data_IF_796321783784
#
_entry.id   IF_796321783784
#
_cell.length_a   1.000
_cell.length_b   1.000
_cell.length_c   1.000
_cell.angle_alpha   90.00
_cell.angle_beta   90.00
_cell.angle_gamma   90.00
#
_symmetry.space_group_name_H-M   'P 1'
#
loop_
_entity.id
_entity.type
_entity.pdbx_description
1 polymer ?
#
# COMPACT_ATOMS: atom_id res chain seq x y z
N UNK A 1 8.61 -20.87 6.99
CA UNK A 1 10.30 -20.27 7.44
C UNK A 1 10.36 -20.05 8.53
N UNK A 2 11.75 -20.42 9.09
CA UNK A 2 12.01 -20.51 10.36
C UNK A 2 12.16 -18.30 10.99
N UNK A 3 12.07 -18.36 12.66
CA UNK A 3 12.42 -16.81 13.16
C UNK A 3 13.60 -16.61 12.96
N UNK A 4 14.76 -17.50 12.63
CA UNK A 4 15.62 -17.70 13.20
C UNK A 4 16.28 -16.89 11.59
N UNK A 5 16.27 -17.67 10.34
CA UNK A 5 16.08 -17.74 8.89
C UNK A 5 15.63 -16.14 8.48
N UNK A 6 14.45 -15.58 8.91
CA UNK A 6 14.04 -14.28 8.86
C UNK A 6 15.05 -13.19 9.62
N UNK A 7 14.95 -13.49 10.52
CA UNK A 7 16.65 -12.64 11.19
C UNK A 7 17.85 -12.93 10.30
N UNK A 8 18.39 -13.86 9.80
CA UNK A 8 19.44 -13.44 8.85
C UNK A 8 18.48 -13.06 7.59
N UNK A 9 17.40 -13.19 6.98
CA UNK A 9 17.39 -12.39 5.92
C UNK A 9 17.35 -10.95 6.04
N UNK A 10 16.44 -10.58 7.44
CA UNK A 10 16.72 -8.90 7.38
C UNK A 10 17.95 -8.61 7.88
N UNK A 11 19.24 -8.90 8.13
CA UNK A 11 20.16 -8.62 8.07
C UNK A 11 21.10 -8.90 6.35
N UNK A 12 20.73 -10.15 5.89
CA UNK A 12 21.41 -10.13 4.57
C UNK A 12 20.66 -9.33 3.43
N UNK A 13 19.27 -9.01 3.57
CA UNK A 13 18.75 -7.88 2.44
C UNK A 13 18.49 -6.42 2.81
N UNK A 14 18.19 -6.27 3.97
CA UNK A 14 18.02 -4.77 4.23
C UNK A 14 18.67 -4.42 5.07
N UNK A 15 19.87 -4.64 5.61
CA UNK A 15 20.80 -4.43 6.79
C UNK A 15 20.21 -3.62 7.83
N UNK A 16 19.16 -5.02 8.34
CA UNK A 16 18.63 -4.67 9.02
C UNK A 16 18.50 -5.60 10.43
N UNK A 17 18.24 -5.02 11.86
CA UNK A 17 18.78 -5.92 12.67
C UNK A 17 17.64 -5.98 13.36
N UNK A 18 16.81 -7.45 13.44
CA UNK A 18 15.60 -7.50 14.11
C UNK A 18 15.98 -9.10 15.03
N UNK A 19 16.32 -9.57 16.26
CA UNK A 19 16.80 -10.84 16.17
C UNK A 19 15.60 -11.78 16.14
N UNK A 20 15.71 -13.05 16.24
CA UNK A 20 14.90 -14.01 16.21
C UNK A 20 14.12 -13.80 17.58
N UNK A 21 14.00 -13.50 18.12
CA UNK A 21 13.36 -13.07 19.69
C UNK A 21 12.23 -11.96 19.29
N UNK A 22 12.63 -11.23 18.78
CA UNK A 22 12.20 -9.99 18.25
C UNK A 22 10.89 -10.45 17.02
N UNK A 23 11.91 -10.94 16.03
CA UNK A 23 10.72 -11.54 14.89
C UNK A 23 9.10 -12.23 15.96
N UNK A 24 9.79 -13.08 16.55
CA UNK A 24 8.69 -14.24 17.21
C UNK A 24 7.53 -13.19 18.44
N UNK A 25 8.07 -12.17 18.54
CA UNK A 25 7.31 -11.19 19.66
C UNK A 25 6.59 -10.12 18.83
N UNK A 26 7.10 -10.08 17.49
CA UNK A 26 6.38 -9.16 16.57
C UNK A 26 4.81 -10.17 15.48
N UNK A 27 5.36 -11.71 15.35
CA UNK A 27 4.39 -12.40 14.82
C UNK A 27 3.28 -12.62 15.89
N UNK A 28 3.36 -12.75 17.72
CA UNK A 28 2.71 -12.50 18.36
C UNK A 28 1.97 -11.36 18.57
N UNK A 29 2.10 -10.49 18.08
CA UNK A 29 1.81 -9.32 18.23
C UNK A 29 2.24 -8.81 19.38
N UNK A 30 2.87 -8.88 19.99
CA UNK A 30 3.62 -8.29 21.09
C UNK A 30 4.83 -7.46 21.80
N UNK A 31 4.96 -7.40 19.85
CA UNK A 31 5.84 -5.86 19.60
C UNK A 31 5.63 -5.23 18.71
N UNK A 32 5.04 -4.08 18.69
CA UNK A 32 4.57 -3.57 17.36
C UNK A 32 5.92 -2.89 16.17
N UNK A 33 5.11 -3.10 15.19
CA UNK A 33 6.20 -2.62 14.11
C UNK A 33 6.47 -1.12 13.82
N UNK A 34 7.70 -0.98 13.36
CA UNK A 34 8.22 0.65 13.07
C UNK A 34 7.95 0.86 10.97
N UNK A 35 7.83 1.37 11.05
CA UNK A 35 7.38 2.12 9.37
C UNK A 35 8.83 1.72 9.00
N UNK A 36 10.39 0.90 9.42
CA UNK A 36 11.36 1.37 8.95
C UNK A 36 11.74 -0.47 8.69
N UNK A 37 11.17 -0.95 9.95
CA UNK A 37 10.91 -2.38 10.41
C UNK A 37 9.68 -3.20 9.16
N UNK A 38 9.44 -2.08 8.77
CA UNK A 38 7.64 -2.61 7.58
C UNK A 38 8.26 -2.72 6.70
N UNK A 39 9.43 -1.81 6.11
CA UNK A 39 10.22 -2.06 5.25
C UNK A 39 10.90 -3.00 4.74
N UNK A 40 12.04 -2.82 5.79
CA UNK A 40 12.98 -4.10 6.16
C UNK A 40 12.19 -5.48 6.17
N UNK A 41 11.25 -5.26 6.70
CA UNK A 41 10.62 -6.87 5.99
C UNK A 41 9.96 -7.61 5.39
N UNK A 42 9.37 -6.32 4.32
CA UNK A 42 9.41 -6.70 3.09
C UNK A 42 10.53 -6.88 2.14
N UNK A 43 11.16 -5.77 2.56
CA UNK A 43 13.14 -6.18 1.84
C UNK A 43 12.98 -7.73 2.30
N UNK A 44 13.05 -8.21 2.89
CA UNK A 44 13.67 -9.44 3.84
C UNK A 44 12.69 -10.44 2.89
N UNK A 45 10.98 -10.46 3.18
CA UNK A 45 10.80 -11.22 2.27
C UNK A 45 10.29 -11.26 0.70
N UNK A 46 10.75 -10.15 0.15
CA UNK A 46 10.65 -10.19 -1.43
C UNK A 46 9.43 -9.62 -1.79
N UNK A 47 8.98 -8.65 -0.72
CA UNK A 47 7.44 -8.45 -1.31
C UNK A 47 7.62 -6.44 -1.12
N UNK A 48 6.44 -6.07 -1.58
CA UNK A 48 6.37 -4.45 -1.06
C UNK A 48 5.97 -4.51 0.45
N UNK A 49 5.71 -3.28 1.08
CA UNK A 49 5.21 -2.81 2.12
C UNK A 49 3.74 -2.96 2.17
N UNK A 50 2.85 -2.71 0.77
CA UNK A 50 1.40 -2.78 0.65
C UNK A 50 0.96 -4.02 1.04
N UNK A 51 1.75 -5.29 -0.05
CA UNK A 51 1.63 -6.62 0.47
C UNK A 51 1.25 -7.32 2.08
N UNK A 52 2.20 -6.49 3.12
CA UNK A 52 2.36 -6.98 4.52
C UNK A 52 1.11 -5.76 5.28
N UNK A 53 0.53 -4.55 4.80
CA UNK A 53 -0.49 -4.14 4.89
C UNK A 53 -1.50 -4.54 4.31
N UNK A 54 -2.06 -5.29 3.76
CA UNK A 54 -3.09 -5.75 2.70
C UNK A 54 -3.44 -6.95 3.80
N UNK A 55 -4.70 -7.25 4.38
CA UNK A 55 -5.19 -8.42 5.20
C UNK A 55 -5.19 -9.37 4.07
N UNK A 56 -5.38 -10.65 4.32
CA UNK A 56 -5.49 -11.64 3.75
C UNK A 56 -7.03 -12.10 2.87
N UNK A 57 -6.90 -11.85 1.31
CA UNK A 57 -8.91 -11.69 0.90
C UNK A 57 -8.62 -12.23 -0.29
N UNK A 58 -9.38 -13.38 -0.51
CA UNK A 58 -9.56 -14.34 -1.66
C UNK A 58 -10.65 -13.43 -2.94
N UNK A 59 -11.04 -12.30 -2.27
CA UNK A 59 -12.33 -11.60 -3.38
C UNK A 59 -11.82 -10.25 -3.24
N UNK A 60 -11.94 -9.82 -4.02
CA UNK A 60 -11.99 -7.88 -4.58
C UNK A 60 -13.06 -7.26 -3.84
N UNK A 61 -13.71 -7.87 -3.41
CA UNK A 61 -15.52 -7.59 -2.92
C UNK A 61 -15.25 -7.62 -0.99
N UNK A 62 -14.45 -9.12 -0.98
CA UNK A 62 -14.38 -9.12 0.36
C UNK A 62 -14.15 -8.07 1.36
N UNK A 63 -15.32 -7.94 2.37
CA UNK A 63 -14.67 -6.81 3.25
C UNK A 63 -13.93 -7.28 4.15
N UNK A 64 -12.81 -6.85 4.42
CA UNK A 64 -11.68 -6.54 4.99
C UNK A 64 -11.20 -5.72 6.03
N UNK A 65 -10.59 -5.86 7.79
CA UNK A 65 -10.39 -4.99 8.81
C UNK A 65 -9.16 -4.82 8.40
N UNK A 66 -8.82 -2.94 8.48
CA UNK A 66 -7.49 -2.10 8.49
C UNK A 66 -7.91 -1.22 9.86
N UNK A 67 -6.02 -1.81 10.61
CA UNK A 67 -6.70 -0.22 11.66
C UNK A 67 -6.48 0.90 11.25
N UNK A 68 -7.47 1.63 12.36
CA UNK A 68 -7.90 3.01 11.93
C UNK A 68 -8.94 3.06 10.87
N UNK A 69 -9.37 2.14 9.91
CA UNK A 69 -10.64 1.92 9.17
C UNK A 69 -11.43 1.55 9.73
N UNK A 70 -12.83 1.97 9.05
CA UNK A 70 -13.92 2.05 10.31
C UNK A 70 -14.74 1.38 9.31
N UNK A 71 -15.29 0.74 9.99
CA UNK A 71 -16.28 -0.18 9.53
C UNK A 71 -16.31 -1.33 8.59
N UNK A 72 -14.59 -1.86 8.19
CA UNK A 72 -14.19 -2.51 6.93
C UNK A 72 -14.43 -2.04 5.86
N UNK A 73 -13.87 -2.61 5.11
CA UNK A 73 -14.00 -1.76 3.52
C UNK A 73 -13.54 -2.86 2.77
N UNK A 74 -14.12 -3.01 1.02
CA UNK A 74 -13.81 -4.21 0.31
C UNK A 74 -12.12 -4.00 -0.23
N UNK A 75 -12.03 -5.53 -0.45
CA UNK A 75 -9.91 -5.86 -0.07
C UNK A 75 -9.77 -5.00 -1.76
N UNK A 76 -10.21 -4.65 -2.34
CA UNK A 76 -9.46 -4.05 -3.93
C UNK A 76 -9.70 -2.27 -3.34
N UNK A 77 -10.48 -1.79 -2.42
CA UNK A 77 -10.66 -0.22 -2.30
C UNK A 77 -9.31 -0.11 -1.14
N UNK A 78 -9.02 -1.04 -0.17
CA UNK A 78 -8.12 -1.07 0.06
C UNK A 78 -6.93 -1.14 -0.26
N UNK A 79 -6.82 -2.15 -1.37
CA UNK A 79 -5.56 -2.26 -2.23
C UNK A 79 -5.56 -0.67 -2.69
N UNK A 80 -6.27 -0.51 -3.71
CA UNK A 80 -6.18 0.96 -4.70
C UNK A 80 -5.26 1.94 -3.44
N UNK A 81 -5.56 2.13 -2.34
CA UNK A 81 -5.54 3.47 -1.29
C UNK A 81 -4.23 2.95 -1.47
N UNK A 82 -3.62 1.63 -0.69
CA UNK A 82 -1.70 1.17 -0.46
C UNK A 82 -1.44 1.74 -1.38
N UNK A 83 -1.91 1.73 -2.41
CA UNK A 83 -0.83 1.95 -4.01
C UNK A 83 -1.26 3.63 -4.07
N UNK A 84 -1.90 4.06 -3.17
CA UNK A 84 -2.31 5.52 -3.74
C UNK A 84 -2.32 5.59 -5.34
N UNK A 85 -3.66 4.59 -5.52
CA UNK A 85 -4.74 4.76 -6.75
C UNK A 85 -5.79 4.83 -6.84
N UNK A 86 -6.19 6.12 -5.26
CA UNK A 86 -7.49 6.53 -5.20
C UNK A 86 -7.76 6.23 -3.18
N UNK A 87 -8.40 7.77 -3.15
CA UNK A 87 -8.81 7.42 -1.53
C UNK A 87 -9.78 6.82 -0.74
N UNK A 88 -9.61 6.40 0.37
CA UNK A 88 -10.79 5.16 0.96
C UNK A 88 -12.11 5.58 0.91
N UNK A 89 -13.28 4.72 0.51
CA UNK A 89 -14.63 5.73 1.16
C UNK A 89 -14.94 6.37 2.57
N UNK A 90 -15.81 7.75 2.17
CA UNK A 90 -15.86 8.75 3.68
C UNK A 90 -14.82 8.98 4.09
N UNK A 91 -13.62 9.23 3.30
CA UNK A 91 -12.48 10.29 3.45
C UNK A 91 -13.07 11.85 3.40
N UNK A 92 -13.87 11.95 2.30
CA UNK A 92 -14.31 13.39 1.76
C UNK A 92 -13.23 14.05 0.58
N UNK A 93 -12.35 12.90 -0.06
CA UNK A 93 -11.42 13.37 -0.73
C UNK A 93 -12.07 13.16 -2.43
N UNK A 94 -11.44 14.09 -3.09
CA UNK A 94 -11.91 13.39 -4.55
C UNK A 94 -10.89 12.87 -5.09
N UNK A 95 -10.65 12.22 -6.22
CA UNK A 95 -9.54 11.58 -6.44
C UNK A 95 -8.43 12.26 -7.26
N UNK A 96 -8.78 13.36 -7.65
CA UNK A 96 -7.95 14.43 -7.98
C UNK A 96 -6.90 15.17 -6.86
N UNK A 97 -7.79 15.28 -5.51
CA UNK A 97 -7.02 15.79 -4.47
C UNK A 97 -6.45 14.86 -3.24
N UNK A 98 -6.70 13.37 -3.74
CA UNK A 98 -6.22 12.40 -2.99
C UNK A 98 -4.81 12.21 -3.52
N UNK A 99 -4.55 12.51 -5.26
CA UNK A 99 -3.44 12.26 -5.98
C UNK A 99 -2.45 13.56 -5.75
N UNK A 100 -3.18 14.74 -5.68
CA UNK A 100 -2.06 15.59 -5.34
C UNK A 100 -1.69 15.73 -3.96
N UNK A 101 -1.79 14.51 -2.77
CA UNK A 101 -1.20 14.22 -1.33
C UNK A 101 -0.73 13.02 -1.95
N UNK A 102 -0.59 12.52 -2.06
CA UNK A 102 -0.26 10.73 -2.45
C UNK A 102 0.88 10.71 -3.17
N UNK A 103 0.87 11.81 -4.25
CA UNK A 103 1.44 11.21 -5.42
C UNK A 103 2.44 12.29 -5.42
N UNK A 104 4.14 11.41 -5.65
CA UNK A 104 5.37 12.44 -5.89
C UNK A 104 4.98 13.45 -7.10
N UNK A 105 5.97 14.22 -7.17
CA UNK A 105 5.91 15.18 -8.08
C UNK A 105 6.01 14.57 -9.52
N UNK A 106 6.82 13.72 -9.91
CA UNK A 106 6.90 12.97 -11.10
C UNK A 106 5.59 12.10 -11.66
N UNK A 107 4.88 11.78 -10.86
CA UNK A 107 3.62 10.58 -11.04
C UNK A 107 2.47 11.72 -11.45
N UNK A 108 2.67 13.48 -10.88
CA UNK A 108 1.53 14.39 -11.40
C UNK A 108 2.38 14.96 -12.33
N UNK A 109 3.14 14.84 -13.05
CA UNK A 109 4.19 15.93 -14.17
C UNK A 109 3.88 14.52 -15.60
N UNK A 110 3.54 13.09 -14.85
CA UNK A 110 3.64 12.55 -15.72
C UNK A 110 1.89 12.51 -16.23
N UNK A 111 0.69 12.09 -15.34
CA UNK A 111 -0.56 12.24 -15.33
C UNK A 111 -0.72 13.12 -16.20
N UNK A 112 -0.40 14.70 -15.73
CA UNK A 112 -0.89 15.65 -16.78
C UNK A 112 -0.48 16.00 -18.07
N UNK A 113 0.68 15.05 -18.11
CA UNK A 113 1.38 14.68 -19.83
C UNK A 113 0.22 13.65 -20.56
N UNK A 114 0.02 12.86 -19.93
CA UNK A 114 -1.32 12.09 -20.16
C UNK A 114 -2.49 12.37 -20.67
N UNK A 115 -2.95 13.18 -19.74
CA UNK A 115 -4.30 14.29 -19.91
C UNK A 115 -4.50 15.09 -21.26
N UNK A 116 -3.02 15.71 -21.67
CA UNK A 116 -2.53 16.55 -22.71
C UNK A 116 -3.12 15.73 -23.71
N UNK A 117 -2.04 14.60 -24.10
CA UNK A 117 -2.37 13.71 -25.32
C UNK A 117 -3.51 13.00 -25.09
N UNK A 118 -4.30 12.99 -24.27
CA UNK A 118 -5.63 12.16 -24.37
C UNK A 118 -6.77 13.51 -25.02
N UNK A 119 -6.11 14.58 -24.75
CA UNK A 119 -6.85 15.47 -24.69
C UNK A 119 -6.93 15.88 -26.68
N UNK A 120 -5.84 15.86 -26.98
CA UNK A 120 -4.99 16.05 -28.33
C UNK A 120 -5.81 15.03 -29.04
N UNK A 121 -5.50 14.17 -28.70
CA UNK A 121 -5.96 12.83 -29.40
C UNK A 121 -7.72 12.83 -30.06
N UNK A 122 -8.36 14.19 -29.27
CA UNK A 122 -9.87 14.46 -29.70
C UNK A 122 -10.37 13.13 -28.41
N UNK A 123 -9.98 12.55 -27.42
CA UNK A 123 -11.08 11.81 -26.49
C UNK A 123 -11.68 12.85 -25.73
N UNK A 124 -13.05 14.30 -26.10
CA UNK A 124 -13.25 14.71 -25.40
C UNK A 124 -14.85 14.85 -26.00
N UNK A 125 -15.56 13.79 -25.96
CA UNK A 125 -17.17 13.23 -26.59
C UNK A 125 -17.55 12.36 -26.60
N UNK A 126 -17.90 12.24 -24.47
CA UNK A 126 -18.89 11.25 -24.51
C UNK A 126 -18.85 11.67 -23.03
N UNK A 127 -20.07 12.06 -22.41
CA UNK A 127 -21.67 12.40 -23.11
C UNK A 127 -22.45 13.03 -22.00
N UNK A 128 -22.76 14.68 -22.35
CA UNK A 128 -23.70 14.71 -21.34
C UNK A 128 -25.27 14.51 -22.04
N UNK A 129 -25.73 13.69 -22.04
CA UNK A 129 -27.18 13.85 -22.55
C UNK A 129 -27.94 12.41 -21.56
#
# INVERSE_FOLDING_TARGET
MSYTRLSELLQERADWSINAVGVRRIEAGQRRVTPDDLVALALALGVSPATLLMPVASKRDQVVVATGVSGGVPAELLWRWLNAGGPLPGSGLSMMAFGDRAWPQWEHDESEKLLQELREQGVGGVGDD
#
